data_IF_721406739733
#
_entry.id   IF_721406739733
#
_cell.length_a   1.000
_cell.length_b   1.000
_cell.length_c   1.000
_cell.angle_alpha   90.00
_cell.angle_beta   90.00
_cell.angle_gamma   90.00
#
_symmetry.space_group_name_H-M   'P 1'
#
loop_
_entity.id
_entity.type
_entity.pdbx_description
1 polymer ?
#
# COMPACT_ATOMS: atom_id res chain seq x y z
N UNK A 1 31.74 -0.74 -17.38
CA UNK A 1 30.35 0.78 -17.17
C UNK A 1 29.06 0.65 -17.84
N UNK A 2 28.24 1.41 -17.12
CA UNK A 2 27.07 1.08 -17.45
C UNK A 2 26.59 2.10 -18.65
N UNK A 3 26.53 1.42 -20.11
CA UNK A 3 26.04 2.56 -20.90
C UNK A 3 24.83 3.75 -21.32
N UNK A 4 25.23 4.78 -21.91
CA UNK A 4 24.01 5.60 -22.32
C UNK A 4 22.88 5.35 -22.15
N UNK A 5 22.74 3.80 -23.50
CA UNK A 5 21.26 3.31 -23.50
C UNK A 5 20.62 2.80 -22.04
N UNK A 6 21.26 2.00 -21.32
CA UNK A 6 20.76 1.48 -20.29
C UNK A 6 20.91 2.79 -19.37
N UNK A 7 21.60 3.73 -18.86
CA UNK A 7 21.11 4.84 -18.30
C UNK A 7 19.50 5.40 -18.34
N UNK A 8 19.92 5.61 -19.52
CA UNK A 8 17.94 6.14 -20.37
C UNK A 8 16.75 4.84 -20.21
N UNK A 9 17.13 3.77 -20.32
CA UNK A 9 15.97 2.12 -19.94
C UNK A 9 15.61 2.55 -17.86
N UNK A 10 16.63 2.28 -17.14
CA UNK A 10 16.88 2.85 -16.16
C UNK A 10 16.03 4.61 -15.52
N UNK A 11 16.25 5.27 -16.32
CA UNK A 11 16.01 6.55 -15.90
C UNK A 11 14.05 6.84 -16.23
N UNK A 12 14.14 5.70 -17.05
CA UNK A 12 12.44 6.19 -17.44
C UNK A 12 11.89 5.13 -16.33
N UNK A 13 12.41 3.87 -15.93
CA UNK A 13 11.57 2.97 -15.07
C UNK A 13 11.45 3.91 -13.77
N UNK A 14 12.65 4.69 -13.39
CA UNK A 14 12.29 5.43 -12.17
C UNK A 14 11.37 6.32 -12.23
N UNK A 15 11.11 7.15 -13.38
CA UNK A 15 10.23 8.09 -13.25
C UNK A 15 8.56 7.59 -13.07
N UNK A 16 8.63 6.65 -14.28
CA UNK A 16 7.60 5.85 -13.87
C UNK A 16 6.89 5.06 -12.43
N UNK A 17 8.00 4.04 -11.93
CA UNK A 17 7.86 4.08 -10.24
C UNK A 17 7.25 5.72 -9.96
N UNK A 18 7.93 6.16 -9.98
CA UNK A 18 7.37 8.14 -9.05
C UNK A 18 6.21 8.29 -9.32
N UNK A 19 5.70 7.86 -10.61
CA UNK A 19 4.77 8.27 -11.04
C UNK A 19 3.66 7.15 -10.11
N UNK A 20 3.36 5.77 -10.55
CA UNK A 20 2.87 5.02 -9.60
C UNK A 20 3.04 5.14 -8.03
N UNK A 21 4.28 5.85 -7.36
CA UNK A 21 3.82 6.10 -5.70
C UNK A 21 3.72 7.45 -5.43
N UNK A 22 3.34 8.48 -6.85
CA UNK A 22 2.69 9.21 -6.26
C UNK A 22 1.02 9.30 -6.23
N UNK A 23 0.85 7.94 -7.03
CA UNK A 23 -0.66 7.53 -7.84
C UNK A 23 -0.93 7.19 -6.30
N UNK A 24 -0.47 6.32 -5.71
CA UNK A 24 -0.45 5.65 -4.47
C UNK A 24 -0.73 6.52 -3.41
N UNK A 25 0.14 7.57 -3.15
CA UNK A 25 0.05 8.35 -2.00
C UNK A 25 -1.36 9.69 -2.38
N UNK A 26 -1.78 9.70 -3.53
CA UNK A 26 -2.78 10.26 -3.23
C UNK A 26 -4.65 9.44 -3.12
N UNK A 27 -4.08 8.01 -3.56
CA UNK A 27 -5.47 7.63 -3.22
C UNK A 27 -4.87 7.13 -1.48
N UNK A 28 -3.94 7.13 -0.77
CA UNK A 28 -3.97 6.76 0.98
C UNK A 28 -4.40 8.24 1.24
N UNK A 29 -4.35 9.66 0.79
CA UNK A 29 -5.25 10.68 1.10
C UNK A 29 -6.46 10.61 0.77
N UNK A 30 -6.88 10.45 -0.04
CA UNK A 30 -8.68 10.67 -0.32
C UNK A 30 -8.82 9.64 0.37
N UNK A 31 -8.59 8.53 0.63
CA UNK A 31 -9.38 6.91 1.73
C UNK A 31 -9.28 7.74 3.01
N UNK A 32 -8.42 8.20 3.42
CA UNK A 32 -7.65 8.95 5.19
C UNK A 32 -8.59 10.07 5.10
N UNK A 33 -9.33 10.90 4.16
CA UNK A 33 -9.60 12.48 4.22
C UNK A 33 -11.52 11.85 4.23
N UNK A 34 -11.41 10.56 3.30
CA UNK A 34 -13.01 10.22 3.15
C UNK A 34 -13.26 9.27 4.53
N UNK A 35 -12.73 9.36 5.81
CA UNK A 35 -12.26 8.02 6.74
C UNK A 35 -13.10 6.72 6.23
N UNK A 36 -12.26 6.34 5.29
CA UNK A 36 -12.62 4.77 4.43
C UNK A 36 -11.40 4.23 4.36
N UNK A 37 -11.64 3.13 4.40
CA UNK A 37 -10.76 1.96 4.10
C UNK A 37 -10.59 1.15 2.83
N UNK A 38 -9.76 1.70 1.66
CA UNK A 38 -10.00 0.46 0.63
C UNK A 38 -10.50 -1.03 1.16
N UNK A 39 -11.17 -1.36 0.29
CA UNK A 39 -11.49 -2.97 0.50
C UNK A 39 -9.97 -3.76 0.19
N UNK A 40 -8.79 -3.88 -0.19
CA UNK A 40 -8.22 -4.49 -0.48
C UNK A 40 -7.05 -4.29 0.81
N UNK A 41 -7.54 -3.31 1.89
CA UNK A 41 -6.82 -3.03 3.45
C UNK A 41 -7.57 -2.77 3.98
N UNK A 42 -8.52 -3.41 3.84
CA UNK A 42 -9.74 -3.60 5.02
C UNK A 42 -9.42 -5.55 5.76
N UNK A 43 -8.74 -5.09 7.23
CA UNK A 43 -8.80 -6.26 7.78
C UNK A 43 -9.89 -7.19 8.52
N UNK A 44 -10.23 -8.10 7.55
CA UNK A 44 -11.46 -9.06 8.48
C UNK A 44 -11.42 -9.46 9.20
N UNK A 45 -12.38 -9.78 10.09
CA UNK A 45 -12.59 -10.94 11.07
C UNK A 45 -12.14 -11.88 10.76
N UNK A 46 -11.90 -13.28 11.01
CA UNK A 46 -11.43 -14.35 11.05
C UNK A 46 -12.75 -15.09 11.30
N UNK A 47 -13.43 -15.84 10.05
CA UNK A 47 -14.39 -16.39 10.30
C UNK A 47 -14.04 -17.60 11.61
N UNK A 48 -14.96 -17.49 12.74
CA UNK A 48 -14.84 -18.48 13.62
C UNK A 48 -13.92 -18.22 14.55
N UNK A 49 -14.11 -16.84 15.15
CA UNK A 49 -14.03 -16.43 16.26
C UNK A 49 -15.51 -16.23 17.28
N UNK A 50 -15.96 -16.86 18.21
CA UNK A 50 -16.75 -16.68 18.76
C UNK A 50 -17.58 -15.16 19.45
N UNK A 51 -17.17 -14.64 18.79
CA UNK A 51 -17.88 -12.89 18.87
C UNK A 51 -19.14 -13.43 19.22
N UNK A 52 -19.85 -13.77 19.74
CA UNK A 52 -21.41 -13.82 20.46
C UNK A 52 -22.18 -13.22 19.79
N UNK A 53 -21.43 -11.76 20.91
CA UNK A 53 -22.02 -10.79 21.49
C UNK A 53 -22.09 -9.55 20.72
N UNK A 54 -23.28 -8.86 20.56
CA UNK A 54 -23.39 -7.73 18.97
C UNK A 54 -22.30 -6.96 19.48
N UNK A 55 -22.03 -6.59 21.17
CA UNK A 55 -21.22 -5.39 21.92
C UNK A 55 -19.76 -5.84 21.48
N UNK A 56 -19.20 -7.00 21.52
CA UNK A 56 -17.82 -7.25 21.36
C UNK A 56 -17.01 -7.04 19.62
N UNK A 57 -18.31 -7.85 19.07
CA UNK A 57 -18.16 -7.65 17.45
C UNK A 57 -18.20 -6.29 16.78
N UNK A 58 -18.83 -5.36 17.68
CA UNK A 58 -19.09 -4.27 17.15
C UNK A 58 -17.29 -3.10 17.73
N UNK A 59 -16.99 -3.22 18.88
CA UNK A 59 -15.82 -3.15 19.34
C UNK A 59 -14.72 -3.55 18.47
N UNK A 60 -14.53 -5.39 17.88
CA UNK A 60 -13.41 -5.59 17.36
C UNK A 60 -13.59 -4.94 15.77
N UNK A 61 -14.80 -4.55 15.23
CA UNK A 61 -14.39 -4.27 13.75
C UNK A 61 -13.93 -2.75 13.85
N UNK A 62 -14.68 -2.32 15.15
CA UNK A 62 -14.03 -0.39 15.22
C UNK A 62 -12.29 -0.67 15.28
N UNK A 63 -11.81 -1.99 16.12
CA UNK A 63 -10.59 -1.62 16.52
C UNK A 63 -9.66 -2.15 14.82
N UNK A 64 -10.07 -2.74 14.42
CA UNK A 64 -9.59 -3.67 12.96
C UNK A 64 -9.76 -2.05 12.11
N UNK A 65 -10.25 -1.28 12.02
CA UNK A 65 -10.69 -0.12 11.21
C UNK A 65 -9.82 0.77 11.52
N UNK A 66 -9.43 1.31 12.74
CA UNK A 66 -8.67 1.78 13.72
C UNK A 66 -7.31 1.80 13.23
N UNK A 67 -6.94 0.02 13.05
CA UNK A 67 -5.67 -0.30 12.54
C UNK A 67 -5.25 -0.44 10.81
N UNK A 68 -6.44 -0.08 10.16
CA UNK A 68 -7.04 -0.49 8.69
C UNK A 68 -5.94 1.32 8.58
N UNK A 69 -7.07 2.04 9.15
CA UNK A 69 -6.44 4.05 9.13
C UNK A 69 -5.32 3.88 9.23
N UNK A 70 -4.22 3.29 10.75
CA UNK A 70 -2.78 3.60 11.30
C UNK A 70 -1.95 3.14 9.82
N UNK A 71 -2.57 1.96 9.30
CA UNK A 71 -1.66 1.04 8.26
C UNK A 71 -1.46 2.04 7.01
N UNK A 72 -2.47 2.98 6.79
CA UNK A 72 -2.37 3.84 5.68
C UNK A 72 -1.84 4.51 5.98
N UNK A 73 -1.54 5.75 7.26
CA UNK A 73 -0.78 6.74 7.56
C UNK A 73 0.87 6.06 7.29
N UNK A 74 1.45 5.01 7.87
CA UNK A 74 2.64 4.23 7.56
C UNK A 74 3.06 3.97 6.16
N UNK A 75 1.86 3.87 5.23
CA UNK A 75 1.90 3.47 3.51
C UNK A 75 2.48 5.15 3.18
N UNK A 76 1.43 6.06 3.63
CA UNK A 76 2.03 7.54 2.92
C UNK A 76 3.16 8.08 3.73
N UNK A 77 3.65 7.90 4.88
CA UNK A 77 4.78 7.79 5.40
C UNK A 77 6.20 7.01 4.27
N UNK A 78 6.08 5.73 3.80
CA UNK A 78 6.80 4.97 2.83
C UNK A 78 6.57 5.78 1.74
N UNK A 79 5.37 6.21 1.10
CA UNK A 79 5.47 6.76 0.14
C UNK A 79 6.05 7.71 -0.33
N UNK A 80 6.24 8.81 0.85
CA UNK A 80 6.55 9.83 0.53
C UNK A 80 8.57 9.85 0.76
N UNK A 81 8.78 8.66 1.64
CA UNK A 81 10.05 8.28 1.16
C UNK A 81 11.06 7.70 -0.14
N UNK A 82 9.74 6.82 -0.45
CA UNK A 82 10.43 6.29 -1.65
C UNK A 82 10.19 7.63 -2.79
N UNK A 83 9.50 8.30 -2.61
CA UNK A 83 9.07 9.60 -3.79
C UNK A 83 10.41 10.16 -3.58
N UNK A 84 11.04 10.63 -2.37
CA UNK A 84 11.96 11.31 -2.43
C UNK A 84 13.32 10.34 -2.99
N UNK A 85 13.53 9.73 -2.60
CA UNK A 85 14.91 8.75 -2.81
C UNK A 85 14.91 8.55 -4.31
N UNK A 86 13.81 8.24 -5.39
CA UNK A 86 13.44 8.38 -6.81
C UNK A 86 13.85 9.79 -6.97
N UNK A 87 13.71 10.49 -6.46
CA UNK A 87 13.75 11.83 -6.92
C UNK A 87 15.66 12.14 -7.21
N UNK A 88 15.89 11.64 -6.19
CA UNK A 88 17.53 11.59 -5.83
C UNK A 88 18.06 10.68 -6.97
N UNK A 89 17.69 9.13 -7.13
CA UNK A 89 18.10 8.78 -8.29
C UNK A 89 18.20 9.33 -9.51
N UNK A 90 16.90 10.03 -10.11
CA UNK A 90 16.62 10.55 -11.02
C UNK A 90 17.24 12.00 -11.38
N UNK A 91 17.19 12.76 -9.98
CA UNK A 91 18.34 13.56 -10.24
C UNK A 91 20.38 13.46 -10.96
N UNK A 92 20.20 12.16 -10.06
CA UNK A 92 21.97 11.70 -9.89
C UNK A 92 22.01 10.78 -12.00
N UNK A 93 21.30 10.32 -12.23
CA UNK A 93 21.21 9.57 -13.21
C UNK A 93 21.22 10.85 -14.57
N UNK A 94 20.29 11.69 -14.55
CA UNK A 94 19.75 12.78 -15.61
C UNK A 94 20.97 13.90 -15.20
N UNK A 95 21.60 14.23 -14.24
CA UNK A 95 23.17 14.98 -14.07
C UNK A 95 24.58 14.16 -14.95
N UNK A 96 24.52 12.92 -14.58
CA UNK A 96 25.48 12.08 -15.57
C UNK A 96 25.03 11.71 -17.12
N UNK A 97 23.71 11.76 -17.11
CA UNK A 97 23.66 11.78 -19.00
C UNK A 97 23.67 13.27 -19.51
N UNK A 98 23.52 14.33 -19.10
CA UNK A 98 23.91 15.54 -19.41
C UNK A 98 25.15 15.68 -19.06
N UNK A 99 26.35 14.98 -18.70
CA UNK A 99 27.74 15.38 -19.17
C UNK A 99 28.54 14.65 -20.33
N UNK A 100 27.35 13.20 -20.93
CA UNK A 100 27.77 12.44 -21.82
C UNK A 100 26.76 12.79 -23.23
N UNK A 101 25.83 13.32 -23.15
CA UNK A 101 25.33 13.74 -24.37
C UNK A 101 24.80 15.48 -24.52
N UNK A 102 24.84 15.30 -25.70
CA UNK A 102 24.24 16.92 -26.16
C UNK A 102 22.66 17.32 -25.86
N UNK A 103 22.51 18.71 -25.14
CA UNK A 103 21.44 19.09 -25.11
C UNK A 103 20.34 18.61 -25.71
N UNK A 104 20.15 19.22 -26.93
CA UNK A 104 19.13 18.35 -27.58
C UNK A 104 18.68 16.95 -27.86
N UNK A 105 19.61 16.44 -27.76
CA UNK A 105 19.37 14.28 -27.39
C UNK A 105 18.95 14.10 -26.57
N UNK A 106 19.47 14.90 -25.24
CA UNK A 106 18.86 14.91 -24.18
C UNK A 106 17.48 15.36 -23.19
N UNK A 107 17.25 16.73 -24.16
CA UNK A 107 15.89 17.05 -24.03
C UNK A 107 14.92 15.90 -24.85
N UNK A 108 15.19 15.92 -26.38
CA UNK A 108 14.13 14.57 -26.67
C UNK A 108 13.83 13.55 -26.00
N UNK A 109 15.50 13.25 -25.99
CA UNK A 109 14.61 11.33 -24.92
C UNK A 109 13.85 12.04 -23.43
N UNK A 110 14.76 13.23 -22.98
CA UNK A 110 13.44 13.50 -21.53
C UNK A 110 11.49 13.82 -22.25
N UNK A 111 11.73 13.98 -23.07
CA UNK A 111 10.15 14.42 -23.66
C UNK A 111 9.57 13.18 -23.84
N UNK A 112 10.17 12.23 -24.58
CA UNK A 112 9.86 11.07 -24.67
C UNK A 112 9.37 10.48 -23.68
N UNK A 113 10.20 10.19 -22.40
CA UNK A 113 9.96 9.76 -20.84
C UNK A 113 9.02 10.56 -20.21
N UNK A 114 8.67 11.97 -20.33
CA UNK A 114 7.72 12.49 -19.87
C UNK A 114 6.13 12.23 -20.79
N UNK A 115 6.08 11.75 -21.71
CA UNK A 115 5.29 11.74 -22.86
C UNK A 115 4.75 9.98 -22.06
N UNK A 116 5.43 9.28 -21.70
CA UNK A 116 4.97 7.88 -21.06
C UNK A 116 4.26 7.86 -19.68
N UNK A 117 5.42 8.72 -18.69
CA UNK A 117 4.73 9.19 -17.98
C UNK A 117 3.41 9.60 -17.70
N UNK A 118 2.40 10.43 -18.71
CA UNK A 118 1.52 11.17 -18.99
C UNK A 118 0.51 10.16 -18.97
N UNK A 119 0.80 9.29 -20.17
CA UNK A 119 0.01 8.41 -20.58
C UNK A 119 -0.34 7.17 -19.54
N UNK A 120 0.69 6.60 -18.61
CA UNK A 120 0.54 6.39 -17.41
C UNK A 120 -0.10 6.84 -16.50
N UNK A 121 0.32 8.08 -15.98
CA UNK A 121 -0.89 8.70 -15.36
C UNK A 121 -2.21 8.96 -15.37
N UNK A 122 -2.36 9.26 -16.73
CA UNK A 122 -4.25 9.42 -17.20
C UNK A 122 -4.60 7.72 -17.12
N UNK A 123 -3.75 6.94 -17.14
CA UNK A 123 -4.13 5.31 -17.42
C UNK A 123 -4.38 4.90 -15.44
N UNK A 124 -4.39 5.45 -14.87
CA UNK A 124 -3.97 5.32 -13.28
C UNK A 124 -4.97 6.06 -12.54
N UNK A 125 -5.30 7.04 -13.32
CA UNK A 125 -6.10 8.41 -12.86
C UNK A 125 -7.72 7.25 -13.61
N UNK A 126 -7.77 7.31 -14.19
CA UNK A 126 -8.62 6.01 -14.82
C UNK A 126 -9.32 5.34 -14.18
N UNK A 127 -8.78 4.39 -13.54
CA UNK A 127 -8.53 3.25 -12.71
C UNK A 127 -8.84 3.41 -11.39
N UNK A 128 -8.56 5.08 -11.00
CA UNK A 128 -8.94 5.62 -9.21
C UNK A 128 -10.18 5.62 -9.56
N UNK A 129 -10.69 6.26 -10.31
CA UNK A 129 -11.74 6.67 -10.47
C UNK A 129 -12.95 6.20 -10.18
N UNK A 130 -12.62 4.81 -11.14
CA UNK A 130 -13.84 3.40 -11.15
C UNK A 130 -13.65 2.84 -9.51
N UNK A 131 -12.71 2.92 -8.59
CA UNK A 131 -12.18 2.55 -7.42
C UNK A 131 -13.12 2.95 -6.57
N UNK A 132 -12.67 4.82 -6.47
CA UNK A 132 -13.48 5.44 -5.83
C UNK A 132 -14.58 5.45 -5.93
N UNK A 133 -15.50 5.19 -7.26
CA UNK A 133 -16.59 5.52 -7.38
C UNK A 133 -17.37 4.20 -6.97
N UNK A 134 -16.65 2.88 -7.04
CA UNK A 134 -17.14 1.28 -6.24
C UNK A 134 -17.39 1.77 -4.82
N UNK A 135 -16.57 2.56 -4.42
CA UNK A 135 -16.47 2.29 -2.72
C UNK A 135 -17.02 3.94 -2.57
N UNK A 136 -17.72 4.37 -3.15
CA UNK A 136 -18.51 5.65 -2.48
C UNK A 136 -17.58 6.52 -2.29
N UNK A 137 -16.60 7.21 -2.48
CA UNK A 137 -15.49 8.12 -2.10
C UNK A 137 -15.60 9.29 -2.76
N UNK A 138 -16.00 10.36 -2.13
CA UNK A 138 -16.13 11.42 -2.35
C UNK A 138 -15.39 12.59 -2.54
N UNK A 139 -14.13 12.59 -3.93
CA UNK A 139 -13.07 12.90 -4.12
C UNK A 139 -13.94 14.55 -4.18
N UNK A 140 -13.26 15.17 -3.61
CA UNK A 140 -13.41 16.43 -3.54
C UNK A 140 -12.04 17.42 -4.45
N UNK A 141 -11.54 16.98 -5.31
CA UNK A 141 -10.51 17.09 -6.15
C UNK A 141 -11.01 16.57 -7.21
N UNK A 142 -11.11 17.51 -8.17
CA UNK A 142 -10.48 17.83 -9.76
C UNK A 142 -11.53 16.71 -10.65
N UNK A 143 -12.90 17.70 -10.75
CA UNK A 143 -13.81 17.02 -12.16
C UNK A 143 -12.22 17.54 -13.48
N UNK A 144 -11.87 16.99 -13.86
CA UNK A 144 -11.40 17.63 -15.03
C UNK A 144 -11.10 16.67 -16.23
N UNK A 145 -11.52 16.81 -17.44
CA UNK A 145 -11.74 16.10 -18.44
C UNK A 145 -12.59 14.87 -18.98
N UNK A 146 -13.27 14.57 -18.41
CA UNK A 146 -14.63 13.91 -19.06
C UNK A 146 -15.47 14.32 -20.83
N UNK A 147 -14.43 14.30 -21.63
CA UNK A 147 -14.43 13.55 -23.06
C UNK A 147 -15.56 12.29 -22.74
N UNK A 148 -16.72 12.36 -22.44
CA UNK A 148 -17.34 11.45 -22.94
C UNK A 148 -16.92 10.61 -24.52
N UNK A 149 -15.77 9.40 -24.50
CA UNK A 149 -16.19 7.89 -25.37
C UNK A 149 -16.75 6.80 -24.20
N UNK A 150 -17.81 6.27 -23.96
CA UNK A 150 -18.52 5.46 -23.43
C UNK A 150 -18.23 4.07 -24.30
N UNK A 151 -17.36 3.05 -24.11
CA UNK A 151 -17.58 1.69 -24.92
C UNK A 151 -18.40 0.87 -23.75
N UNK A 152 -19.75 0.85 -23.84
CA UNK A 152 -19.97 -0.40 -23.35
C UNK A 152 -19.12 -1.78 -23.69
N UNK A 153 -18.74 -2.31 -22.91
CA UNK A 153 -18.95 -3.96 -22.69
C UNK A 153 -18.40 -4.62 -21.63
N UNK A 154 -19.09 -5.01 -21.22
CA UNK A 154 -18.98 -6.34 -19.58
C UNK A 154 -18.06 -7.35 -20.21
N UNK A 155 -16.86 -6.93 -19.99
CA UNK A 155 -16.32 -8.55 -19.80
C UNK A 155 -15.69 -8.38 -18.21
N UNK A 156 -16.77 -9.44 -18.03
CA UNK A 156 -16.46 -10.08 -16.64
C UNK A 156 -15.26 -10.91 -16.71
N UNK A 157 -14.16 -10.15 -16.91
CA UNK A 157 -13.15 -11.58 -16.34
C UNK A 157 -13.36 -12.66 -14.90
N UNK A 158 -13.88 -13.69 -15.52
CA UNK A 158 -14.06 -14.82 -14.02
C UNK A 158 -12.62 -15.29 -14.67
N UNK A 159 -11.98 -15.03 -13.50
CA UNK A 159 -10.49 -15.97 -13.37
C UNK A 159 -11.56 -17.59 -12.93
N UNK A 160 -11.67 -17.75 -13.58
CA UNK A 160 -11.76 -19.51 -13.61
C UNK A 160 -10.26 -19.77 -13.35
N UNK A 161 -9.63 -20.30 -12.54
CA UNK A 161 -8.83 -21.05 -11.81
C UNK A 161 -9.18 -22.80 -12.27
N UNK A 162 -8.52 -22.95 -14.01
CA UNK A 162 -8.69 -24.74 -14.23
C UNK A 162 -8.05 -24.95 -13.51
N UNK A 163 -8.99 -25.60 -12.30
CA UNK A 163 -8.25 -26.82 -11.08
C UNK A 163 -8.14 -28.11 -12.34
N UNK A 164 -6.97 -28.31 -12.36
CA UNK A 164 -6.55 -30.01 -13.12
C UNK A 164 -7.41 -30.70 -12.36
N UNK A 165 -8.25 -31.82 -12.96
CA UNK A 165 -8.89 -32.71 -11.98
C UNK A 165 -7.58 -33.69 -11.20
N UNK A 166 -7.96 -33.96 -9.98
CA UNK A 166 -7.43 -34.70 -9.07
C UNK A 166 -6.94 -36.02 -9.70
N UNK A 167 -6.06 -36.53 -9.73
CA UNK A 167 -5.24 -38.34 -9.53
C UNK A 167 -4.71 -38.18 -8.87
N UNK A 168 -5.36 -39.48 -7.81
CA UNK A 168 -5.93 -39.75 -6.43
C UNK A 168 -4.43 -39.73 -5.32
N UNK A 169 -4.90 -39.58 -4.21
CA UNK A 169 -3.73 -39.82 -3.18
C UNK A 169 -2.55 -40.51 -2.88
N UNK A 170 -1.37 -40.53 -1.72
CA UNK A 170 -2.06 -39.73 -0.37
C UNK A 170 -1.67 -39.11 0.63
N UNK A 171 -2.32 -38.71 1.53
CA UNK A 171 -1.91 -38.63 3.31
C UNK A 171 -0.72 -38.04 2.91
N UNK A 172 -0.56 -36.15 3.34
CA UNK A 172 0.62 -35.53 4.18
C UNK A 172 -0.35 -34.69 5.21
N UNK A 173 0.01 -34.59 6.37
CA UNK A 173 -0.50 -34.35 7.45
C UNK A 173 -0.39 -32.99 7.20
N UNK A 174 -1.60 -32.31 8.06
CA UNK A 174 -1.34 -30.78 8.37
C UNK A 174 -0.77 -30.13 9.08
N UNK A 175 0.59 -29.47 8.39
CA UNK A 175 1.42 -28.93 9.29
C UNK A 175 1.10 -27.02 9.34
N UNK A 176 0.46 -27.14 10.85
CA UNK A 176 0.15 -26.28 11.85
C UNK A 176 1.23 -25.37 11.11
N UNK A 177 1.17 -23.95 10.83
CA UNK A 177 2.30 -23.28 10.72
C UNK A 177 1.93 -22.41 12.44
N UNK A 178 2.60 -22.26 13.23
CA UNK A 178 3.01 -21.98 14.31
C UNK A 178 4.12 -20.85 14.00
N UNK A 179 3.50 -19.59 13.57
CA UNK A 179 4.09 -18.71 14.08
C UNK A 179 4.80 -18.13 15.56
N UNK A 180 6.00 -18.83 15.99
CA UNK A 180 6.49 -18.32 17.20
C UNK A 180 7.11 -17.34 16.90
N UNK A 181 6.02 -16.12 17.01
CA UNK A 181 7.02 -14.82 17.55
C UNK A 181 7.60 -15.10 18.78
N UNK A 182 9.26 -15.25 18.35
CA UNK A 182 10.53 -14.55 19.34
C UNK A 182 10.04 -13.51 19.35
N UNK A 183 9.68 -12.71 20.72
CA UNK A 183 10.10 -12.00 21.93
C UNK A 183 11.43 -12.03 22.71
N UNK A 184 12.17 -11.25 21.80
CA UNK A 184 13.29 -11.21 22.98
C UNK A 184 13.71 -10.74 23.77
N UNK A 185 13.54 -11.39 24.62
CA UNK A 185 13.89 -10.99 26.41
C UNK A 185 15.06 -10.10 25.97
N UNK A 186 14.83 -9.43 26.50
CA UNK A 186 16.46 -8.58 27.05
C UNK A 186 15.67 -8.20 28.12
N UNK A 187 16.12 -9.33 29.08
CA UNK A 187 16.49 -9.27 30.88
C UNK A 187 17.60 -7.61 31.56
N UNK A 188 16.91 -7.09 32.04
CA UNK A 188 17.86 -7.18 33.06
C UNK A 188 17.47 -5.96 33.97
N UNK A 189 16.85 -6.71 35.18
CA UNK A 189 16.80 -6.43 36.85
C UNK A 189 16.27 -4.95 37.16
N UNK A 190 15.42 -4.95 37.57
CA UNK A 190 15.14 -3.96 38.88
C UNK A 190 14.45 -4.52 40.02
N UNK A 191 14.83 -4.69 41.14
CA UNK A 191 14.17 -5.66 42.26
C UNK A 191 13.17 -5.06 42.82
N UNK A 192 12.43 -5.81 42.62
CA UNK A 192 11.04 -5.88 43.99
C UNK A 192 11.25 -6.46 45.47
N UNK A 193 11.81 -5.33 45.89
CA UNK A 193 11.69 -5.55 47.40
C UNK A 193 10.54 -5.48 48.05
N UNK A 194 10.30 -6.61 48.25
CA UNK A 194 8.89 -7.39 49.07
C UNK A 194 9.46 -6.02 50.68
N UNK A 195 8.55 -4.74 51.09
CA UNK A 195 7.91 -4.26 52.04
C UNK A 195 6.75 -4.37 52.36
N UNK A 196 6.24 -5.99 53.78
CA UNK A 196 4.55 -5.83 53.55
C UNK A 196 4.60 -4.76 54.42
N UNK A 197 3.20 -4.20 54.63
CA UNK A 197 2.88 -3.17 55.32
C UNK A 197 1.18 -3.43 55.41
N UNK A 198 0.54 -4.07 56.58
CA UNK A 198 -0.65 -4.37 57.23
C UNK A 198 -1.27 -3.15 57.48
N UNK A 199 -2.29 -2.94 57.09
CA UNK A 199 -3.53 -1.76 57.47
C UNK A 199 -3.85 -2.82 59.11
N UNK A 200 -3.39 -1.95 60.15
CA UNK A 200 -4.25 -2.04 60.84
C UNK A 200 -5.79 -1.28 61.42
N UNK A 201 -6.87 -1.98 60.86
CA UNK A 201 -8.10 -1.24 61.18
C UNK A 201 -7.80 -1.46 63.21
N UNK A 202 -8.05 0.13 63.76
CA UNK A 202 -8.93 0.50 64.58
C UNK A 202 -9.98 0.70 64.80
N UNK A 203 -11.32 -0.19 65.13
CA UNK A 203 -12.65 0.45 65.84
C UNK A 203 -12.51 0.62 67.02
N UNK A 204 -13.16 1.54 67.92
CA UNK A 204 -13.35 1.93 69.10
C UNK A 204 -12.40 3.12 69.34
#
# INVERSE_FOLDING_TARGET
MESTLETFKLLRRLYEKRVRYRHHLTNYKTYRANNSVPKGLQIHVPTGLPLCDSGSYSNWKGILRKTSLKLMEVQIGNCRKTISELNYQIDSKTRKLKRELPKSELQNKLRLISQDCLRLSHSLNSRQQRKFQRDQITSNQVILTSNQVSPNSKKSRSRRFLRKPATDSPTVTNAVVTISCQLSEEENQTSFRRDSILPQTKAD
#
